data_IF_586452031589
#
_entry.id   IF_586452031589
#
_cell.length_a   1.000
_cell.length_b   1.000
_cell.length_c   1.000
_cell.angle_alpha   90.00
_cell.angle_beta   90.00
_cell.angle_gamma   90.00
#
_symmetry.space_group_name_H-M   'P 1'
#
loop_
_entity.id
_entity.type
_entity.pdbx_description
1 polymer ?
#
# COMPACT_ATOMS: atom_id res chain seq x y z
N UNK A 1 -22.01 -5.05 20.55
CA UNK A 1 -21.90 -5.96 19.34
C UNK A 1 -23.08 -4.90 18.55
N UNK A 2 -22.08 -3.90 17.76
CA UNK A 2 -22.38 -2.72 16.79
C UNK A 2 -22.14 -3.47 15.80
N UNK A 3 -23.55 -2.92 14.69
CA UNK A 3 -23.83 -2.64 13.69
C UNK A 3 -22.78 -3.08 12.79
N UNK A 4 -21.82 -1.96 12.67
CA UNK A 4 -21.18 -1.35 11.92
C UNK A 4 -19.69 -2.59 11.86
N UNK A 5 -19.35 -3.08 12.61
CA UNK A 5 -18.13 -4.13 12.32
C UNK A 5 -18.56 -5.30 12.08
N UNK A 6 -20.06 -5.58 11.72
CA UNK A 6 -20.55 -6.90 11.11
C UNK A 6 -20.51 -6.51 9.99
N UNK A 7 -20.65 -5.25 8.96
CA UNK A 7 -20.53 -5.42 7.63
C UNK A 7 -18.89 -4.77 7.56
N UNK A 8 -18.20 -4.21 8.11
CA UNK A 8 -16.91 -4.31 8.10
C UNK A 8 -16.13 -5.21 8.32
N UNK A 9 -16.40 -6.35 8.70
CA UNK A 9 -16.22 -7.60 8.83
C UNK A 9 -16.44 -8.63 7.58
N UNK A 10 -17.65 -8.43 7.56
CA UNK A 10 -18.10 -9.17 5.55
C UNK A 10 -17.25 -8.27 4.59
N UNK A 11 -17.06 -6.80 4.65
CA UNK A 11 -16.49 -6.81 3.30
C UNK A 11 -14.78 -7.28 3.53
N UNK A 12 -14.34 -7.23 4.79
CA UNK A 12 -12.63 -8.06 4.67
C UNK A 12 -12.84 -9.59 4.29
N UNK A 13 -13.70 -10.35 4.60
CA UNK A 13 -13.69 -11.23 4.38
C UNK A 13 -14.33 -11.87 3.02
N UNK A 14 -14.70 -11.08 2.39
CA UNK A 14 -14.96 -11.16 0.81
C UNK A 14 -13.61 -10.56 0.00
N UNK A 15 -12.87 -9.89 0.40
CA UNK A 15 -12.05 -9.07 -0.09
C UNK A 15 -10.78 -10.60 -0.09
N UNK A 16 -10.77 -11.05 1.31
CA UNK A 16 -9.24 -12.31 1.16
C UNK A 16 -9.98 -13.55 0.42
N UNK A 17 -11.27 -13.75 0.60
CA UNK A 17 -11.80 -14.66 -0.57
C UNK A 17 -11.35 -14.04 -2.56
N UNK A 18 -11.49 -12.90 -2.76
CA UNK A 18 -11.11 -12.06 -4.21
C UNK A 18 -9.96 -12.44 -4.57
N UNK A 19 -9.16 -12.06 -3.41
CA UNK A 19 -7.74 -12.07 -3.33
C UNK A 19 -6.85 -13.50 -3.55
N UNK A 20 -7.58 -14.04 -2.99
CA UNK A 20 -6.74 -15.81 -3.28
C UNK A 20 -7.41 -16.27 -4.57
N UNK A 21 -8.01 -15.96 -5.11
CA UNK A 21 -8.92 -16.28 -6.46
C UNK A 21 -8.28 -15.43 -7.38
N UNK A 22 -7.27 -14.77 -6.91
CA UNK A 22 -6.56 -13.48 -8.01
C UNK A 22 -7.63 -12.86 -9.21
N UNK A 23 -8.64 -12.14 -8.01
CA UNK A 23 -9.49 -11.38 -8.91
C UNK A 23 -9.18 -9.80 -8.62
N UNK A 24 -9.24 -8.75 -9.33
CA UNK A 24 -9.43 -7.30 -9.01
C UNK A 24 -10.72 -6.82 -8.34
N UNK A 25 -11.69 -7.71 -8.43
CA UNK A 25 -12.76 -7.25 -7.70
C UNK A 25 -12.52 -6.97 -6.25
N UNK A 26 -11.61 -7.69 -5.79
CA UNK A 26 -11.58 -7.65 -4.16
C UNK A 26 -10.63 -5.79 -3.64
N UNK A 27 -10.09 -4.92 -5.21
CA UNK A 27 -9.56 -3.86 -5.02
C UNK A 27 -10.41 -3.13 -3.98
N UNK A 28 -11.63 -2.76 -4.54
CA UNK A 28 -12.26 -1.84 -4.05
C UNK A 28 -12.94 -1.77 -2.50
N UNK A 29 -12.82 -3.29 -2.10
CA UNK A 29 -13.28 -3.66 -0.46
C UNK A 29 -11.92 -3.24 0.54
N UNK A 30 -10.47 -3.63 -0.27
CA UNK A 30 -9.68 -3.16 0.19
C UNK A 30 -9.33 -2.06 0.59
N UNK A 31 -9.43 -1.13 -0.65
CA UNK A 31 -9.63 0.41 -0.15
C UNK A 31 -10.49 1.02 1.06
N UNK A 32 -11.78 0.28 1.14
CA UNK A 32 -12.74 0.56 1.41
C UNK A 32 -12.95 0.76 3.30
N UNK A 33 -11.85 -1.25 3.08
CA UNK A 33 -11.89 -1.41 4.75
C UNK A 33 -10.25 -0.75 5.16
N UNK A 34 -8.89 0.03 4.13
CA UNK A 34 -8.24 -0.18 4.60
C UNK A 34 -6.80 -0.70 4.83
N UNK A 35 -6.90 -1.97 4.25
CA UNK A 35 -6.29 -2.88 4.10
C UNK A 35 -5.01 -2.72 2.90
N UNK A 36 -4.31 -1.64 3.38
CA UNK A 36 -3.34 -0.65 2.22
C UNK A 36 -2.07 -1.77 2.46
N UNK A 37 -1.67 -2.58 3.46
CA UNK A 37 -0.41 -3.74 3.53
C UNK A 37 -0.63 -4.78 2.39
N UNK A 38 -2.09 -5.54 2.91
CA UNK A 38 -2.61 -7.01 1.89
C UNK A 38 -2.76 -6.21 0.12
N UNK A 39 -3.45 -5.07 -0.06
CA UNK A 39 -3.38 -4.48 -1.28
C UNK A 39 -1.98 -4.06 -2.14
N UNK A 40 -0.95 -3.82 -1.29
CA UNK A 40 0.56 -3.27 -1.60
C UNK A 40 0.85 -4.78 -2.23
N UNK A 41 0.67 -5.59 -1.27
CA UNK A 41 1.44 -7.00 -1.49
C UNK A 41 0.79 -7.72 -2.59
N UNK A 42 -0.58 -7.87 -2.78
CA UNK A 42 -1.00 -8.53 -4.02
C UNK A 42 -0.87 -7.78 -4.89
N UNK A 43 -1.09 -6.47 -5.36
CA UNK A 43 -0.20 -6.41 -6.26
C UNK A 43 1.22 -6.31 -6.89
N UNK A 44 2.43 -6.34 -5.35
CA UNK A 44 3.62 -6.60 -6.24
C UNK A 44 3.41 -8.32 -6.21
N UNK A 45 3.06 -8.93 -5.70
CA UNK A 45 3.27 -10.76 -6.27
C UNK A 45 2.29 -10.87 -7.69
N UNK A 46 1.73 -9.98 -8.23
CA UNK A 46 1.60 -10.41 -9.75
C UNK A 46 2.71 -9.25 -10.66
N UNK A 47 3.38 -8.77 -10.04
CA UNK A 47 4.63 -7.39 -10.62
C UNK A 47 4.17 -5.99 -10.87
N UNK A 48 2.55 -5.69 -10.53
CA UNK A 48 2.30 -4.99 -10.97
C UNK A 48 2.61 -3.70 -9.89
N UNK A 49 3.71 -3.33 -10.10
CA UNK A 49 4.83 -2.34 -9.26
C UNK A 49 4.41 -1.10 -8.93
N UNK A 50 3.76 -0.26 -10.48
CA UNK A 50 3.22 1.00 -10.47
C UNK A 50 2.13 0.96 -9.19
N UNK A 51 1.09 -0.29 -9.73
CA UNK A 51 -0.31 0.31 -9.02
C UNK A 51 0.14 0.19 -7.51
N UNK A 52 1.18 -0.88 -7.00
CA UNK A 52 1.66 -0.86 -5.66
C UNK A 52 2.33 0.35 -5.20
N UNK A 53 2.97 0.82 -5.79
CA UNK A 53 2.97 2.02 -5.20
C UNK A 53 2.49 3.24 -5.61
N UNK A 54 1.45 3.24 -5.98
CA UNK A 54 0.16 4.49 -6.08
C UNK A 54 -0.38 4.45 -4.78
N UNK A 55 -1.00 2.77 -4.57
CA UNK A 55 -1.48 2.41 -3.05
C UNK A 55 -1.19 2.67 -2.01
N UNK A 56 0.53 2.72 -1.84
CA UNK A 56 1.23 3.13 -0.66
C UNK A 56 1.35 4.51 -0.58
N UNK A 57 1.52 5.41 -1.80
CA UNK A 57 1.80 6.44 -1.58
C UNK A 57 0.33 7.30 -1.45
N UNK A 58 -0.33 6.72 -1.64
CA UNK A 58 -2.08 7.43 -1.50
C UNK A 58 -2.32 7.19 0.21
N UNK A 59 -1.89 6.09 0.47
CA UNK A 59 -1.81 6.00 2.03
C UNK A 59 -1.12 6.91 2.60
N UNK A 60 0.11 7.14 2.23
CA UNK A 60 0.95 8.10 2.97
C UNK A 60 0.11 9.21 3.15
N UNK A 61 -0.22 9.72 1.58
CA UNK A 61 -0.57 11.03 1.57
C UNK A 61 -2.50 11.03 2.47
N UNK A 62 -2.64 10.09 2.98
CA UNK A 62 -3.72 10.27 3.25
C UNK A 62 -4.99 9.89 2.61
N UNK A 63 -4.82 9.51 1.52
CA UNK A 63 -6.17 10.18 -0.11
C UNK A 63 -6.27 8.20 0.79
N UNK A 64 -5.81 7.18 0.93
CA UNK A 64 -6.36 5.57 0.97
C UNK A 64 -6.69 5.29 3.04
N UNK A 65 -7.62 5.23 3.62
CA UNK A 65 -7.94 5.33 5.23
C UNK A 65 -8.76 4.20 5.46
N UNK A 66 -8.44 3.55 6.40
CA UNK A 66 -9.43 2.89 7.13
C UNK A 66 -10.31 3.72 7.86
N UNK A 67 -12.00 3.10 7.62
CA UNK A 67 -13.04 3.69 8.40
C UNK A 67 -12.44 4.09 10.26
N UNK A 68 -12.71 5.14 10.63
CA UNK A 68 -12.59 5.77 11.72
C UNK A 68 -13.73 5.06 12.42
N UNK A 69 -13.87 4.14 13.66
CA UNK A 69 -14.52 3.37 14.50
C UNK A 69 -14.65 4.32 15.35
N UNK A 70 -14.17 5.28 15.80
CA UNK A 70 -14.24 5.84 16.86
C UNK A 70 -13.60 7.32 16.84
N UNK A 71 -14.31 8.71 17.63
CA UNK A 71 -13.53 9.95 17.54
C UNK A 71 -12.42 10.08 19.02
N UNK A 72 -11.16 9.14 18.85
CA UNK A 72 -10.23 9.43 19.84
C UNK A 72 -8.70 9.45 19.36
N UNK A 73 -8.24 10.66 20.03
CA UNK A 73 -6.95 11.20 20.17
C UNK A 73 -5.70 10.91 19.01
N UNK A 74 -6.34 11.17 17.67
CA UNK A 74 -5.96 11.14 15.91
C UNK A 74 -4.94 11.25 15.88
N UNK A 75 -3.74 12.13 16.66
CA UNK A 75 -2.78 12.35 16.47
C UNK A 75 -1.22 11.16 16.61
N UNK A 76 -1.70 10.47 17.42
CA UNK A 76 -0.28 9.18 17.77
C UNK A 76 -0.72 8.13 16.55
N UNK A 77 -1.75 7.89 16.53
CA UNK A 77 -2.41 7.05 16.00
C UNK A 77 -2.04 6.85 14.35
N UNK A 78 -2.08 8.28 14.04
CA UNK A 78 -1.69 8.89 12.71
C UNK A 78 -0.33 8.80 12.06
N UNK A 79 0.85 9.28 12.95
CA UNK A 79 1.89 9.04 13.02
C UNK A 79 2.35 7.69 12.97
N UNK A 80 1.92 7.07 13.55
CA UNK A 80 2.54 5.29 13.21
C UNK A 80 1.83 4.55 12.27
N UNK A 81 0.69 5.00 11.57
CA UNK A 81 0.03 4.59 10.50
C UNK A 81 1.10 5.16 9.13
N UNK A 82 1.46 6.53 9.42
CA UNK A 82 2.35 6.83 8.56
C UNK A 82 3.93 6.30 7.72
N UNK A 83 4.79 6.37 9.32
CA UNK A 83 5.73 5.68 9.36
C UNK A 83 5.49 3.91 8.95
N UNK A 84 4.69 3.20 9.18
CA UNK A 84 3.94 1.71 8.22
C UNK A 84 4.37 2.35 6.66
N UNK A 85 3.18 3.14 6.46
CA UNK A 85 2.99 3.22 4.94
C UNK A 85 4.48 4.40 4.39
N UNK A 86 4.92 4.94 5.06
CA UNK A 86 6.41 5.49 3.97
C UNK A 86 7.58 3.48 4.39
N UNK A 87 7.40 3.02 5.31
CA UNK A 87 8.35 1.85 5.16
C UNK A 87 8.06 1.38 3.88
N UNK A 88 6.35 0.51 3.82
CA UNK A 88 5.97 0.06 2.63
C UNK A 88 6.52 0.96 1.25
N UNK A 89 6.57 2.39 1.15
CA UNK A 89 7.06 3.17 0.11
C UNK A 89 7.92 2.65 0.03
N UNK A 90 8.92 2.94 0.54
CA UNK A 90 10.28 2.50 0.12
C UNK A 90 10.85 0.93 -0.35
N UNK A 91 9.65 -0.10 0.37
CA UNK A 91 10.13 -1.16 -0.48
C UNK A 91 9.78 -1.30 -1.66
N UNK A 92 8.27 -0.24 -1.95
CA UNK A 92 8.17 -1.00 -3.38
C UNK A 92 8.93 0.21 -4.31
N UNK A 93 9.37 1.23 -3.85
CA UNK A 93 10.59 2.10 -4.58
C UNK A 93 11.29 1.06 -5.06
N UNK A 94 11.72 0.16 -4.17
CA UNK A 94 13.39 -0.50 -4.29
C UNK A 94 12.66 -1.71 -5.07
N UNK A 95 11.59 -2.34 -4.96
CA UNK A 95 11.37 -3.54 -5.82
C UNK A 95 11.01 -2.81 -7.18
N UNK A 96 10.56 -2.22 -7.36
CA UNK A 96 10.53 -1.16 -8.76
C UNK A 96 12.19 -0.67 -9.34
N UNK A 97 13.41 -0.21 -8.81
CA UNK A 97 14.05 0.87 -9.07
C UNK A 97 14.77 -0.85 -9.32
N UNK A 98 14.84 -2.05 -8.77
CA UNK A 98 15.24 -3.08 -9.06
C UNK A 98 14.95 -3.72 -10.67
N UNK A 99 13.63 -3.28 -10.67
CA UNK A 99 12.95 -4.17 -11.90
C UNK A 99 13.65 -2.83 -13.12
N UNK A 100 13.77 -1.71 -12.94
CA UNK A 100 13.92 -1.04 -13.77
C UNK A 100 15.77 -1.15 -14.32
N UNK A 101 16.69 -0.93 -13.35
CA UNK A 101 17.92 -1.79 -13.50
C UNK A 101 18.10 -2.92 -14.13
N UNK A 102 17.42 -3.72 -14.10
CA UNK A 102 17.43 -5.19 -14.81
C UNK A 102 16.90 -4.95 -15.79
N UNK A 103 16.36 -3.74 -16.61
CA UNK A 103 15.63 -3.51 -18.03
C UNK A 103 16.66 -2.68 -18.06
N UNK A 104 17.50 -2.01 -18.09
CA UNK A 104 19.06 -0.82 -18.93
C UNK A 104 17.98 0.25 -18.43
N UNK A 105 17.59 0.63 -17.74
CA UNK A 105 16.73 1.55 -17.44
C UNK A 105 17.15 2.35 -16.12
N UNK A 106 18.20 2.61 -16.05
CA UNK A 106 19.42 3.44 -14.70
C UNK A 106 18.76 4.65 -14.11
N UNK A 107 18.17 5.26 -15.01
CA UNK A 107 17.48 6.87 -14.82
C UNK A 107 16.65 6.58 -14.03
N UNK A 108 15.69 5.48 -14.20
CA UNK A 108 14.24 5.33 -13.85
C UNK A 108 14.48 4.75 -12.38
N UNK A 109 15.36 3.76 -12.12
CA UNK A 109 15.89 3.32 -11.48
C UNK A 109 16.70 4.18 -10.15
N UNK A 110 17.34 5.00 -10.73
CA UNK A 110 18.11 6.15 -9.28
C UNK A 110 16.93 7.40 -9.51
N UNK A 111 15.40 7.70 -10.32
CA UNK A 111 14.54 8.08 -9.63
C UNK A 111 13.84 7.21 -8.61
N UNK A 112 13.82 6.35 -8.55
CA UNK A 112 12.56 5.49 -7.65
C UNK A 112 13.26 5.89 -6.46
N UNK A 113 14.67 5.69 -6.39
CA UNK A 113 15.16 5.95 -4.65
C UNK A 113 15.56 7.08 -4.22
N UNK A 114 15.27 8.34 -5.86
CA UNK A 114 14.91 9.29 -4.81
C UNK A 114 13.95 10.09 -4.94
N UNK A 115 12.60 9.28 -5.10
CA UNK A 115 11.62 9.58 -4.90
C UNK A 115 11.57 9.62 -3.35
N UNK A 116 11.66 8.24 -2.89
CA UNK A 116 11.89 8.01 -1.15
C UNK A 116 12.81 8.40 -0.16
N UNK A 117 13.63 9.46 -0.84
CA UNK A 117 14.78 10.53 -0.13
C UNK A 117 15.94 9.32 -0.05
N UNK A 118 15.97 7.94 -0.98
CA UNK A 118 17.03 7.38 -0.70
C UNK A 118 18.33 7.48 -1.36
N UNK A 119 19.49 8.83 -0.87
CA UNK A 119 20.25 9.33 -1.55
C UNK A 119 21.66 8.01 -1.29
N UNK A 120 21.70 6.81 -0.44
CA UNK A 120 22.71 6.04 -0.11
C UNK A 120 23.38 5.31 -1.37
N UNK A 121 22.72 5.44 -2.43
CA UNK A 121 23.03 4.81 -3.80
C UNK A 121 24.68 4.79 -3.94
N UNK A 122 25.17 3.89 -3.82
CA UNK A 122 26.67 3.61 -4.89
C UNK A 122 26.51 3.47 -6.19
N UNK A 123 26.93 4.47 -6.55
CA UNK A 123 27.27 4.73 -8.63
C UNK A 123 28.16 3.40 -8.88
#
# INVERSE_FOLDING_TARGET
MDPNDEIGTGMSRRADQLMAEDNDEAIPYCVATGEIKKLVTFFRSRGQLLEALIIAQGACEGNIRAPQSSPVDNTANDVDSRQQYQSLLHVVSEDLAECFFQDGCSVMAACCHLAVDNIEVPV
#
